data_IF_942203315123
#
_entry.id   IF_942203315123
#
_cell.length_a   1.000
_cell.length_b   1.000
_cell.length_c   1.000
_cell.angle_alpha   90.00
_cell.angle_beta   90.00
_cell.angle_gamma   90.00
#
_symmetry.space_group_name_H-M   'P 1'
#
loop_
_entity.id
_entity.type
_entity.pdbx_description
1 polymer ?
#
# COMPACT_ATOMS: atom_id res chain seq x y z
N UNK A 1 12.12 15.94 4.56
CA UNK A 1 11.85 15.63 5.73
C UNK A 1 12.07 16.67 7.00
N UNK A 2 11.94 16.86 8.07
CA UNK A 2 12.07 16.88 9.35
C UNK A 2 12.16 16.23 10.37
N UNK A 3 13.92 16.30 11.35
CA UNK A 3 13.63 15.48 12.52
C UNK A 3 13.90 16.10 13.37
N UNK A 4 13.17 15.70 14.76
CA UNK A 4 13.50 15.89 15.99
C UNK A 4 13.81 14.92 17.25
N UNK A 5 15.08 15.02 17.72
CA UNK A 5 15.46 13.96 18.80
C UNK A 5 14.76 14.61 20.27
N UNK A 6 14.32 13.70 21.15
CA UNK A 6 14.23 14.47 22.45
C UNK A 6 14.57 13.55 23.55
N UNK A 7 15.31 14.61 24.23
CA UNK A 7 15.26 13.54 25.96
C UNK A 7 14.41 14.66 26.86
N UNK A 8 15.33 15.40 27.94
CA UNK A 8 14.90 16.74 28.60
C UNK A 8 14.32 17.77 27.51
N UNK A 9 15.34 17.84 26.58
CA UNK A 9 14.83 19.22 25.46
C UNK A 9 14.43 18.69 24.15
N UNK A 10 13.50 18.79 23.70
CA UNK A 10 13.11 18.72 21.89
C UNK A 10 14.14 19.57 21.36
N UNK A 11 15.34 19.07 20.70
CA UNK A 11 16.34 19.30 19.41
C UNK A 11 15.53 19.26 17.73
N UNK A 12 15.48 20.01 17.10
CA UNK A 12 15.72 20.18 15.51
C UNK A 12 16.97 19.78 15.04
N UNK A 13 16.71 18.75 14.45
CA UNK A 13 18.20 17.77 13.60
C UNK A 13 18.01 18.28 12.07
N UNK A 14 16.87 18.35 11.40
CA UNK A 14 16.67 18.83 10.22
C UNK A 14 15.33 19.51 10.91
N UNK A 15 15.24 20.42 9.27
CA UNK A 15 13.83 21.08 9.38
C UNK A 15 13.23 19.90 7.52
N UNK A 16 11.84 20.14 7.49
CA UNK A 16 10.78 19.73 6.53
C UNK A 16 11.92 20.29 5.06
N UNK A 17 12.23 21.52 4.91
CA UNK A 17 13.11 22.14 3.53
C UNK A 17 14.84 21.96 3.59
N UNK A 18 15.49 21.03 4.70
CA UNK A 18 16.61 20.69 4.84
C UNK A 18 17.33 20.64 3.80
N UNK A 19 16.97 19.01 3.52
CA UNK A 19 17.32 18.34 2.50
C UNK A 19 16.80 17.95 0.90
N UNK A 20 17.26 17.95 -0.09
CA UNK A 20 16.76 17.70 -1.74
C UNK A 20 16.38 16.54 -1.70
N UNK A 21 17.17 15.25 -1.31
CA UNK A 21 17.18 14.20 -1.72
C UNK A 21 17.50 13.15 -1.09
N UNK A 22 16.95 11.98 -1.07
CA UNK A 22 16.99 10.68 -0.13
C UNK A 22 18.30 10.35 0.29
N UNK A 23 19.37 10.47 -0.50
CA UNK A 23 20.51 9.91 -0.17
C UNK A 23 21.03 10.61 1.63
N UNK A 24 21.10 12.04 0.88
CA UNK A 24 21.24 13.18 1.71
C UNK A 24 20.66 12.59 3.21
N UNK A 25 19.41 12.59 3.28
CA UNK A 25 18.79 11.98 4.63
C UNK A 25 19.10 10.71 5.25
N UNK A 26 19.71 9.76 4.66
CA UNK A 26 20.02 8.78 5.01
C UNK A 26 21.16 8.89 5.38
N UNK A 27 22.24 9.65 4.81
CA UNK A 27 23.40 9.85 5.33
C UNK A 27 23.48 10.85 6.18
N UNK A 28 22.62 11.78 6.85
CA UNK A 28 22.71 12.39 7.66
C UNK A 28 22.31 11.58 9.38
N UNK A 29 20.68 10.88 8.97
CA UNK A 29 20.65 9.75 9.65
C UNK A 29 21.55 9.01 10.47
N UNK A 30 22.09 8.42 9.73
CA UNK A 30 24.05 7.48 10.00
C UNK A 30 24.81 8.55 11.25
N UNK A 31 24.57 9.46 10.99
CA UNK A 31 25.60 10.19 11.49
C UNK A 31 24.31 10.92 12.56
N UNK A 32 23.42 10.86 13.50
CA UNK A 32 22.84 11.27 14.46
C UNK A 32 23.54 10.93 15.91
N UNK A 33 23.72 11.99 17.04
CA UNK A 33 24.04 11.65 17.93
C UNK A 33 23.22 11.16 19.42
N UNK A 34 23.38 9.48 19.34
CA UNK A 34 22.92 9.26 20.45
C UNK A 34 22.91 10.05 21.74
N UNK A 35 21.86 10.77 22.41
CA UNK A 35 21.76 11.59 23.74
C UNK A 35 21.27 10.80 24.81
N UNK A 36 21.51 10.77 26.08
CA UNK A 36 21.13 10.09 27.18
C UNK A 36 20.35 11.42 27.85
N UNK A 37 18.96 11.11 28.29
CA UNK A 37 18.12 12.16 29.51
C UNK A 37 17.25 11.75 29.90
N UNK A 38 15.94 12.55 29.97
CA UNK A 38 14.59 12.19 30.61
C UNK A 38 14.02 12.14 29.11
N UNK A 39 12.48 11.72 29.36
CA UNK A 39 11.54 11.42 28.03
C UNK A 39 10.41 12.21 27.79
N UNK A 40 10.71 13.75 27.90
CA UNK A 40 9.58 14.91 27.43
C UNK A 40 9.15 14.87 26.63
N UNK A 41 8.35 13.43 26.23
CA UNK A 41 7.80 13.38 24.73
C UNK A 41 6.20 14.61 24.61
N UNK A 42 5.39 15.21 25.46
CA UNK A 42 4.74 16.31 25.31
C UNK A 42 5.50 17.45 24.58
N UNK A 43 6.48 17.71 25.50
CA UNK A 43 7.18 18.80 25.03
C UNK A 43 7.68 19.30 23.18
N UNK A 44 8.43 17.64 22.92
CA UNK A 44 8.85 17.30 22.14
C UNK A 44 7.29 17.06 20.57
N UNK A 45 6.60 16.81 20.98
CA UNK A 45 5.14 17.16 19.94
C UNK A 45 4.94 18.74 19.86
N UNK A 46 4.96 19.60 21.06
CA UNK A 46 4.39 20.87 21.22
C UNK A 46 5.81 21.76 20.39
N UNK A 47 7.13 21.42 20.38
CA UNK A 47 8.26 22.09 19.72
C UNK A 47 8.15 21.42 18.56
N UNK A 48 7.47 20.41 17.47
CA UNK A 48 7.00 19.98 16.51
C UNK A 48 6.24 20.63 15.65
N UNK A 49 5.28 21.25 16.41
CA UNK A 49 4.11 21.81 15.84
C UNK A 49 4.83 23.32 15.96
N UNK A 50 5.10 23.78 16.54
CA UNK A 50 5.66 25.05 16.91
C UNK A 50 6.74 25.45 15.97
N UNK A 51 7.82 24.14 15.74
CA UNK A 51 9.26 25.06 14.97
C UNK A 51 9.29 24.15 13.20
N UNK A 52 8.55 22.88 13.23
CA UNK A 52 9.03 22.05 12.40
C UNK A 52 7.87 22.53 11.27
N UNK A 53 6.54 22.14 11.64
CA UNK A 53 5.22 22.27 10.60
C UNK A 53 4.64 23.68 10.36
N UNK A 54 5.90 24.33 10.07
CA UNK A 54 5.85 26.22 9.99
C UNK A 54 6.13 26.13 8.46
N UNK A 55 5.87 26.78 7.61
CA UNK A 55 5.61 27.58 6.00
C UNK A 55 7.10 27.97 6.09
N UNK A 56 7.74 28.52 7.23
CA UNK A 56 9.01 28.75 6.98
C UNK A 56 10.57 27.74 6.85
N UNK A 57 9.97 26.63 7.71
CA UNK A 57 10.17 25.53 8.05
C UNK A 57 9.84 24.30 6.64
N UNK A 58 9.48 24.67 5.52
CA UNK A 58 9.03 23.79 4.58
C UNK A 58 7.77 23.03 5.18
N UNK A 59 6.89 23.48 6.01
CA UNK A 59 5.43 22.96 5.98
C UNK A 59 5.10 23.37 5.07
N UNK A 60 3.42 22.76 3.99
CA UNK A 60 2.90 22.97 3.57
C UNK A 60 1.32 22.78 3.52
N UNK A 61 0.51 23.66 3.03
CA UNK A 61 -0.59 23.83 3.34
C UNK A 61 -1.53 22.88 2.70
N UNK A 62 -1.01 22.21 1.38
CA UNK A 62 -2.12 21.04 0.05
C UNK A 62 -1.34 19.55 0.78
N UNK A 63 -0.30 19.61 1.26
CA UNK A 63 0.32 18.08 1.53
C UNK A 63 -0.26 17.41 2.99
N UNK A 64 -0.24 16.47 3.02
CA UNK A 64 -0.60 15.63 4.05
C UNK A 64 0.86 16.14 5.08
N UNK A 65 0.50 16.36 6.57
CA UNK A 65 1.48 16.33 7.26
C UNK A 65 1.33 15.27 8.38
N UNK A 66 2.46 14.40 8.54
CA UNK A 66 2.77 13.05 8.90
C UNK A 66 3.71 13.40 10.32
N UNK A 67 3.10 13.23 11.78
CA UNK A 67 4.35 12.75 12.63
C UNK A 67 4.37 11.48 13.39
N UNK A 68 5.83 11.10 13.23
CA UNK A 68 6.14 9.82 13.39
C UNK A 68 6.88 9.72 14.73
N UNK A 69 5.98 9.50 16.21
CA UNK A 69 7.06 9.63 17.79
C UNK A 69 7.02 8.13 17.71
N UNK A 70 8.50 7.88 18.03
CA UNK A 70 9.40 6.40 18.34
C UNK A 70 9.87 6.73 20.10
N UNK A 71 9.44 6.00 20.92
CA UNK A 71 9.83 6.31 22.50
C UNK A 71 9.61 5.13 22.93
N UNK A 72 10.75 4.78 23.96
CA UNK A 72 10.63 3.50 24.43
C UNK A 72 10.46 3.63 26.07
N UNK A 73 9.71 4.32 26.48
CA UNK A 73 9.64 4.84 27.91
C UNK A 73 8.34 5.49 27.99
N UNK A 74 7.92 5.84 29.17
CA UNK A 74 7.13 6.55 29.96
C UNK A 74 6.84 8.36 29.82
N UNK A 75 6.67 9.04 29.38
CA UNK A 75 6.60 10.22 29.38
C UNK A 75 6.74 11.05 30.42
N UNK A 76 7.63 12.04 30.98
CA UNK A 76 7.82 12.39 32.45
C UNK A 76 6.85 13.93 32.68
N UNK A 77 6.17 14.59 31.54
CA UNK A 77 5.31 15.23 30.67
C UNK A 77 4.30 14.99 30.18
N UNK A 78 3.09 16.00 30.45
CA UNK A 78 1.90 15.36 29.56
C UNK A 78 2.07 15.17 28.10
N UNK A 79 1.34 14.57 27.35
CA UNK A 79 1.04 14.27 26.60
C UNK A 79 0.23 14.11 25.50
N UNK A 80 -1.09 14.16 26.59
CA UNK A 80 -2.57 14.52 25.35
C UNK A 80 -2.34 15.89 25.07
N UNK A 81 -1.99 16.70 25.86
CA UNK A 81 -2.82 18.00 25.69
C UNK A 81 -1.81 18.58 24.07
N UNK A 82 -1.00 18.24 24.13
CA UNK A 82 0.27 18.59 22.97
C UNK A 82 0.08 17.59 21.61
N UNK A 83 -0.28 16.35 22.25
CA UNK A 83 -1.00 15.42 20.69
C UNK A 83 -1.95 16.02 20.24
N UNK A 84 -3.16 16.42 21.46
CA UNK A 84 -4.21 16.76 20.48
C UNK A 84 -4.34 18.62 20.04
N UNK A 85 -3.28 19.28 20.26
CA UNK A 85 -3.04 20.58 19.42
C UNK A 85 -2.31 20.33 18.22
N UNK A 86 -1.29 19.17 17.91
CA UNK A 86 -0.69 18.58 16.60
C UNK A 86 -1.96 18.03 15.85
N UNK A 87 -3.03 17.11 16.22
CA UNK A 87 -3.79 16.73 15.64
C UNK A 87 -5.26 17.86 14.97
N UNK A 88 -5.51 18.56 15.89
CA UNK A 88 -6.30 19.78 15.30
C UNK A 88 -5.49 20.68 14.68
N UNK A 89 -4.20 20.73 14.53
CA UNK A 89 -3.59 21.49 13.41
C UNK A 89 -3.27 20.89 11.81
N UNK A 90 -3.91 19.95 11.95
CA UNK A 90 -4.15 18.92 10.86
C UNK A 90 -3.03 17.73 10.67
N UNK A 91 -2.41 17.74 11.59
CA UNK A 91 -1.48 16.59 11.67
C UNK A 91 -1.50 14.99 11.69
N UNK A 92 -1.51 14.24 11.26
CA UNK A 92 -1.39 12.64 11.41
C UNK A 92 -0.25 12.27 12.32
N UNK A 93 -0.84 11.78 13.77
CA UNK A 93 0.23 11.35 14.50
C UNK A 93 0.48 9.71 14.30
N UNK A 94 1.27 8.83 13.84
CA UNK A 94 1.59 8.09 14.35
C UNK A 94 2.27 7.39 15.89
N UNK A 95 2.13 6.63 16.45
CA UNK A 95 2.88 6.52 17.64
C UNK A 95 3.51 4.90 17.84
N UNK A 96 4.74 5.22 18.12
CA UNK A 96 5.70 3.66 17.80
C UNK A 96 6.49 3.50 19.31
N UNK A 97 5.70 2.74 20.22
CA UNK A 97 6.67 2.24 21.01
C UNK A 97 7.46 0.96 21.17
N UNK A 98 8.31 0.97 21.89
CA UNK A 98 9.37 -0.07 22.03
C UNK A 98 9.72 -0.56 23.20
N UNK A 99 10.02 -1.81 23.69
CA UNK A 99 9.75 -2.74 24.54
C UNK A 99 9.11 -1.74 25.47
N UNK A 100 9.34 -1.26 26.98
CA UNK A 100 8.24 -0.95 28.33
C UNK A 100 8.02 0.27 27.83
N UNK A 101 7.29 0.78 26.60
CA UNK A 101 6.90 2.31 26.77
C UNK A 101 5.44 2.21 26.62
N UNK A 102 4.75 3.19 27.44
CA UNK A 102 3.36 2.84 27.66
C UNK A 102 2.40 3.33 26.88
N UNK A 103 1.81 1.99 26.82
CA UNK A 103 0.58 1.92 25.99
C UNK A 103 -0.13 3.09 25.60
N UNK A 104 -1.00 3.78 26.80
CA UNK A 104 -2.02 4.31 27.62
C UNK A 104 -1.90 5.57 26.49
N UNK A 105 -0.15 6.07 27.17
CA UNK A 105 0.55 7.32 26.34
C UNK A 105 0.18 7.14 24.67
N UNK A 106 0.99 5.94 24.54
CA UNK A 106 0.83 6.05 22.74
C UNK A 106 -0.51 5.64 22.25
N UNK A 107 -1.75 5.36 22.68
CA UNK A 107 -2.91 5.75 22.57
C UNK A 107 -3.36 6.71 22.52
N UNK A 108 -3.02 7.81 23.55
CA UNK A 108 -3.53 9.03 23.65
C UNK A 108 -2.79 10.04 22.78
N UNK A 109 -1.49 9.82 22.23
CA UNK A 109 -0.43 10.70 21.22
C UNK A 109 -1.15 10.35 19.72
N UNK A 110 -1.40 9.13 19.34
CA UNK A 110 -1.76 8.53 18.26
C UNK A 110 -3.34 9.28 17.75
N UNK A 111 -3.00 9.44 16.07
CA UNK A 111 -4.44 9.59 15.57
C UNK A 111 -5.59 8.46 15.63
N UNK A 112 -6.87 8.82 14.93
CA UNK A 112 -7.85 7.56 15.03
C UNK A 112 -7.87 7.18 13.89
N UNK A 113 -8.41 5.50 13.52
CA UNK A 113 -8.53 4.89 15.20
C UNK A 113 -7.05 3.82 15.55
N UNK A 114 -6.92 4.42 16.75
CA UNK A 114 -5.74 3.79 17.41
C UNK A 114 -5.31 1.99 16.86
N UNK A 115 -6.00 1.58 16.23
CA UNK A 115 -5.41 0.33 15.84
C UNK A 115 -4.89 0.26 14.74
N UNK A 116 -4.85 1.76 13.41
CA UNK A 116 -4.17 2.34 12.52
C UNK A 116 -2.49 2.82 13.05
N UNK A 117 -2.77 3.44 14.27
CA UNK A 117 -1.92 4.74 14.55
C UNK A 117 -0.99 4.44 15.16
N UNK A 118 -1.49 3.32 16.15
CA UNK A 118 -0.33 3.02 17.56
C UNK A 118 0.23 1.21 17.38
N UNK A 119 1.38 1.48 17.69
CA UNK A 119 2.36 0.42 17.45
C UNK A 119 3.04 0.20 18.03
N UNK A 120 3.50 -1.12 19.07
CA UNK A 120 3.97 -1.80 19.77
C UNK A 120 5.24 -2.96 19.03
N UNK A 121 6.46 -2.36 19.47
CA UNK A 121 7.35 -3.50 19.21
C UNK A 121 8.07 -3.94 20.31
N UNK A 122 8.87 -5.08 20.62
CA UNK A 122 9.41 -5.94 22.02
C UNK A 122 11.08 -5.65 21.98
N UNK A 123 11.62 -5.15 20.38
CA UNK A 123 12.79 -4.85 20.60
C UNK A 123 12.96 -4.15 19.58
N UNK A 124 13.77 -2.83 19.30
CA UNK A 124 14.35 -2.58 17.80
C UNK A 124 14.66 -2.97 17.37
N UNK A 125 15.09 -4.66 16.66
CA UNK A 125 15.10 -5.53 15.55
C UNK A 125 13.82 -5.24 14.71
N UNK A 126 12.44 -5.18 15.36
CA UNK A 126 11.46 -5.16 15.17
C UNK A 126 10.89 -3.84 14.48
N UNK A 127 11.72 -3.25 14.66
CA UNK A 127 10.86 -1.64 13.77
C UNK A 127 11.35 -1.59 11.93
N UNK A 128 12.47 -2.36 11.80
CA UNK A 128 12.38 -2.89 9.98
C UNK A 128 11.03 -3.73 10.18
N UNK A 129 10.62 -4.99 10.01
CA UNK A 129 9.28 -5.28 10.22
C UNK A 129 8.11 -3.85 10.22
N UNK A 130 8.22 -3.00 10.91
CA UNK A 130 7.37 -2.23 11.39
C UNK A 130 7.02 -0.81 10.51
N UNK A 131 8.46 -0.74 9.42
CA UNK A 131 7.98 -0.15 8.07
C UNK A 131 7.47 -0.79 6.98
N UNK A 132 7.66 -1.75 7.18
CA UNK A 132 6.68 -2.31 6.00
C UNK A 132 4.98 -2.33 6.37
N UNK A 133 4.67 -2.08 8.06
CA UNK A 133 3.47 -1.85 8.43
C UNK A 133 2.96 -0.23 8.45
N UNK A 134 3.75 0.26 9.00
CA UNK A 134 3.58 1.89 8.53
C UNK A 134 3.19 2.14 7.44
N UNK A 135 4.09 1.73 6.49
CA UNK A 135 3.86 1.34 5.09
C UNK A 135 2.20 0.86 4.23
N UNK A 136 1.43 0.27 5.30
CA UNK A 136 0.22 -0.28 5.34
C UNK A 136 -0.96 0.24 4.62
N UNK A 137 -0.88 -0.23 3.10
CA UNK A 137 -1.86 0.05 1.87
C UNK A 137 -3.24 0.21 2.49
N UNK A 138 -4.07 1.23 2.80
CA UNK A 138 -5.44 1.16 2.76
C UNK A 138 -6.16 0.80 1.01
N UNK A 139 -6.54 0.14 0.63
CA UNK A 139 -6.67 -0.77 -0.50
C UNK A 139 -7.97 -1.58 -0.52
N UNK A 140 -8.61 -1.36 -1.57
CA UNK A 140 -9.83 -2.37 -2.21
C UNK A 140 -9.07 -3.20 -3.33
N UNK A 141 -8.54 -4.00 -3.58
CA UNK A 141 -8.30 -5.15 -4.53
C UNK A 141 -9.13 -6.13 -4.68
N UNK A 142 -9.33 -6.16 -6.39
CA UNK A 142 -9.89 -7.22 -7.09
C UNK A 142 -8.90 -7.98 -7.98
N UNK A 143 -8.53 -9.44 -7.84
CA UNK A 143 -8.46 -9.85 -8.67
C UNK A 143 -9.61 -10.41 -9.74
N UNK A 144 -9.21 -10.16 -11.29
CA UNK A 144 -10.30 -10.47 -11.69
C UNK A 144 -9.30 -11.99 -12.98
N UNK A 145 -9.47 -13.12 -13.07
CA UNK A 145 -8.55 -14.45 -13.42
C UNK A 145 -9.40 -14.84 -14.02
N UNK A 146 -8.71 -15.38 -15.21
CA UNK A 146 -9.31 -15.20 -16.33
C UNK A 146 -9.29 -17.14 -16.35
N UNK A 147 -10.45 -17.94 -16.82
CA UNK A 147 -10.72 -19.52 -16.70
C UNK A 147 -11.09 -19.98 -17.47
N UNK A 148 -11.13 -19.61 -18.92
CA UNK A 148 -11.36 -19.65 -20.57
C UNK A 148 -10.02 -21.06 -20.65
N UNK A 149 -10.81 -21.82 -21.81
CA UNK A 149 -10.76 -23.55 -22.06
C UNK A 149 -8.82 -23.39 -21.88
N UNK A 150 -7.85 -22.38 -22.64
CA UNK A 150 -6.79 -21.94 -23.18
C UNK A 150 -5.96 -22.45 -22.14
N UNK A 151 -6.50 -22.14 -21.03
CA UNK A 151 -5.49 -22.23 -19.61
C UNK A 151 -5.67 -23.65 -19.27
N UNK A 152 -4.46 -24.19 -19.26
CA UNK A 152 -3.87 -25.62 -18.66
C UNK A 152 -3.85 -25.40 -16.92
N UNK A 153 -4.55 -26.93 -16.40
CA UNK A 153 -4.76 -27.39 -15.04
C UNK A 153 -3.51 -26.77 -14.64
N UNK A 154 -2.40 -26.62 -14.87
CA UNK A 154 -1.41 -26.33 -13.86
C UNK A 154 -1.29 -25.25 -13.83
N UNK A 155 -1.29 -24.52 -15.21
CA UNK A 155 -1.40 -23.01 -15.72
C UNK A 155 -2.58 -22.05 -14.58
N UNK A 156 -3.84 -22.84 -14.72
CA UNK A 156 -4.46 -22.40 -13.00
C UNK A 156 -4.23 -22.25 -11.62
N UNK A 157 -3.71 -23.65 -11.46
CA UNK A 157 -3.08 -23.57 -9.71
C UNK A 157 -1.86 -22.72 -9.78
N UNK A 158 -1.19 -22.50 -10.88
CA UNK A 158 -0.22 -21.27 -10.88
C UNK A 158 -1.24 -19.79 -10.46
N UNK A 159 -1.74 -19.51 -11.25
CA UNK A 159 -2.82 -18.76 -10.83
C UNK A 159 -3.39 -18.53 -9.79
N UNK A 160 -3.92 -19.43 -8.75
CA UNK A 160 -4.49 -19.75 -7.60
C UNK A 160 -3.46 -19.08 -6.68
N UNK A 161 -1.61 -19.57 -7.10
CA UNK A 161 -1.03 -20.06 -5.99
C UNK A 161 -0.24 -18.43 -5.70
N UNK A 162 -0.14 -17.54 -7.20
CA UNK A 162 0.09 -16.15 -7.23
C UNK A 162 -1.07 -15.19 -6.60
N UNK A 163 -2.36 -15.31 -6.71
CA UNK A 163 -3.31 -14.82 -5.63
C UNK A 163 -3.28 -15.08 -3.83
N UNK A 164 -2.83 -16.58 -3.68
CA UNK A 164 -2.55 -16.76 -2.49
C UNK A 164 -0.82 -16.07 -2.29
N UNK A 165 -0.07 -16.36 -2.69
CA UNK A 165 0.76 -15.33 -1.69
C UNK A 165 0.97 -13.93 -2.24
N UNK A 166 0.01 -13.28 -2.60
CA UNK A 166 -0.56 -12.01 -2.59
C UNK A 166 -1.39 -11.79 -1.51
N UNK A 167 -2.38 -12.42 -1.20
CA UNK A 167 -2.90 -12.27 0.35
C UNK A 167 -2.29 -12.43 1.14
N UNK A 168 -1.03 -13.46 1.19
CA UNK A 168 -0.44 -14.06 2.57
C UNK A 168 0.20 -12.43 2.59
N UNK A 169 0.77 -11.61 1.88
CA UNK A 169 1.38 -10.50 1.93
C UNK A 169 1.11 -9.21 2.68
N UNK A 170 -0.33 -9.43 2.24
CA UNK A 170 -0.58 -7.95 3.03
C UNK A 170 -1.67 -8.33 4.39
N UNK A 171 -1.76 -7.45 5.21
CA UNK A 171 -3.11 -7.65 6.69
C UNK A 171 -4.23 -7.20 5.65
N UNK A 172 -4.84 -8.52 5.87
CA UNK A 172 -6.52 -8.21 5.31
C UNK A 172 -7.16 -7.98 6.65
N UNK A 173 -8.70 -6.69 5.93
CA UNK A 173 -9.63 -6.93 7.15
C UNK A 173 -10.09 -5.46 6.34
N UNK A 174 -11.48 -4.67 7.08
CA UNK A 174 -11.94 -3.79 7.06
C UNK A 174 -11.44 -2.50 6.93
N UNK A 175 -10.28 -3.10 7.68
CA UNK A 175 -9.70 -1.43 8.45
C UNK A 175 -8.37 -1.46 7.40
N UNK A 176 -8.12 -2.46 6.58
CA UNK A 176 -6.43 -2.81 6.04
C UNK A 176 -6.74 -3.10 4.32
N UNK A 177 -5.99 -4.12 3.94
CA UNK A 177 -6.39 -4.21 2.69
C UNK A 177 -7.86 -5.17 2.53
N UNK A 178 -8.70 -5.01 1.57
CA UNK A 178 -9.72 -5.57 1.31
C UNK A 178 -9.35 -6.48 0.25
N UNK A 179 -9.93 -7.55 -0.27
CA UNK A 179 -9.82 -8.50 -1.57
C UNK A 179 -10.73 -9.27 -1.78
N UNK A 180 -11.22 -9.31 -3.27
CA UNK A 180 -12.20 -9.97 -3.48
C UNK A 180 -11.28 -10.81 -5.36
N UNK A 181 -12.17 -11.80 -5.64
CA UNK A 181 -11.94 -12.24 -6.73
C UNK A 181 -13.07 -12.52 -7.56
N UNK A 182 -13.41 -12.47 -8.99
CA UNK A 182 -13.95 -12.55 -9.71
C UNK A 182 -12.90 -13.86 -10.80
N UNK A 183 -13.64 -15.17 -11.09
CA UNK A 183 -12.98 -15.83 -12.28
C UNK A 183 -14.13 -15.54 -13.82
N UNK A 184 -13.65 -15.44 -14.58
CA UNK A 184 -14.19 -15.02 -15.83
C UNK A 184 -14.02 -16.56 -16.82
N UNK A 185 -14.80 -16.82 -18.05
CA UNK A 185 -14.37 -16.90 -18.62
C UNK A 185 -15.36 -17.05 -20.24
N UNK A 186 -16.84 -17.55 -20.35
CA UNK A 186 -17.93 -16.52 -21.42
C UNK A 186 -18.90 -16.16 -20.33
N UNK A 187 -18.23 -15.58 -19.08
CA UNK A 187 -19.15 -15.09 -17.98
C UNK A 187 -18.52 -14.93 -16.60
N UNK A 188 -18.32 -13.49 -16.33
CA UNK A 188 -18.06 -13.52 -14.99
C UNK A 188 -18.90 -14.22 -14.05
N UNK A 189 -18.10 -14.94 -12.90
CA UNK A 189 -18.77 -15.27 -11.69
C UNK A 189 -17.57 -14.80 -10.56
N UNK A 190 -18.45 -14.18 -9.52
CA UNK A 190 -18.00 -13.68 -8.47
C UNK A 190 -17.48 -15.21 -6.94
N UNK A 191 -16.32 -15.16 -6.88
CA UNK A 191 -15.91 -15.91 -5.99
C UNK A 191 -15.68 -15.52 -4.69
N UNK A 192 -15.73 -14.48 -4.35
CA UNK A 192 -15.97 -13.88 -2.72
C UNK A 192 -15.31 -12.01 -3.07
N UNK A 193 -16.43 -11.82 -2.48
CA UNK A 193 -16.22 -10.10 -2.60
C UNK A 193 -15.31 -9.60 -1.67
N UNK A 194 -15.01 -7.81 -1.28
CA UNK A 194 -14.01 -7.78 -0.37
C UNK A 194 -14.58 -7.82 0.64
N UNK A 195 -16.13 -7.87 1.29
CA UNK A 195 -15.97 -7.84 2.64
C UNK A 195 -16.54 -9.14 3.20
N UNK A 196 -16.74 -10.59 2.26
CA UNK A 196 -17.13 -11.30 3.26
C UNK A 196 -16.05 -12.14 3.53
N UNK A 197 -14.50 -12.05 3.57
CA UNK A 197 -13.67 -12.46 4.29
C UNK A 197 -12.69 -11.47 5.24
N UNK A 198 -12.54 -11.59 6.38
CA UNK A 198 -11.43 -10.86 7.14
C UNK A 198 -10.38 -10.83 7.48
N UNK A 199 -10.00 -12.69 6.80
CA UNK A 199 -8.70 -13.53 7.38
C UNK A 199 -8.26 -14.08 5.71
N UNK A 200 -7.17 -13.73 5.88
CA UNK A 200 -6.27 -14.15 4.88
C UNK A 200 -6.01 -15.30 4.61
N UNK A 201 -6.11 -16.72 5.91
CA UNK A 201 -6.83 -17.93 5.47
C UNK A 201 -7.63 -18.39 5.42
N UNK A 202 -8.96 -17.93 5.13
CA UNK A 202 -10.17 -17.94 4.76
C UNK A 202 -10.29 -17.70 3.14
N UNK A 203 -9.96 -16.63 3.16
CA UNK A 203 -9.72 -16.34 1.42
C UNK A 203 -8.50 -17.32 1.03
N UNK A 204 -7.28 -17.97 1.50
CA UNK A 204 -6.57 -18.72 1.16
C UNK A 204 -7.60 -20.05 0.29
N UNK A 205 -8.12 -20.75 1.57
CA UNK A 205 -8.71 -22.13 1.28
C UNK A 205 -9.92 -21.65 0.54
N UNK A 206 -10.53 -20.46 0.12
CA UNK A 206 -12.05 -20.13 -0.77
C UNK A 206 -11.22 -20.02 -2.24
N UNK A 207 -9.89 -19.51 -2.60
CA UNK A 207 -8.83 -19.65 -3.72
C UNK A 207 -8.78 -21.09 -3.94
N UNK A 208 -8.44 -21.98 -3.16
CA UNK A 208 -8.07 -23.20 -3.39
C UNK A 208 -9.13 -24.07 -3.50
N UNK A 209 -10.46 -23.53 -3.09
CA UNK A 209 -11.87 -24.65 -3.81
C UNK A 209 -11.83 -23.88 -5.26
N UNK A 210 -11.50 -23.10 -5.92
CA UNK A 210 -11.96 -22.49 -6.80
C UNK A 210 -11.43 -23.90 -8.08
N UNK A 211 -12.79 -24.16 -9.04
CA UNK A 211 -12.08 -25.12 -10.18
C UNK A 211 -12.33 -24.86 -11.44
N UNK A 212 -11.23 -24.94 -12.49
CA UNK A 212 -11.22 -24.69 -13.24
C UNK A 212 -12.33 -25.60 -14.31
N UNK A 213 -12.66 -24.37 -14.96
CA UNK A 213 -14.37 -24.98 -15.64
C UNK A 213 -13.94 -24.93 -17.21
N UNK A 214 -13.07 -23.50 -17.93
CA UNK A 214 -13.07 -23.42 -19.11
C UNK A 214 -14.19 -22.91 -19.98
N UNK A 215 -13.93 -22.61 -20.81
CA UNK A 215 -14.97 -21.72 -22.06
C UNK A 215 -14.72 -20.54 -22.88
N UNK A 216 -14.72 -19.74 -23.47
CA UNK A 216 -14.71 -18.37 -23.91
C UNK A 216 -13.53 -17.45 -23.21
N UNK A 217 -13.26 -16.83 -23.69
CA UNK A 217 -12.32 -15.07 -23.25
C UNK A 217 -13.57 -14.12 -23.06
N UNK A 218 -14.23 -13.89 -22.65
CA UNK A 218 -15.07 -12.67 -22.48
C UNK A 218 -14.44 -11.56 -21.65
N UNK A 219 -13.53 -11.33 -21.76
CA UNK A 219 -12.32 -10.52 -20.55
C UNK A 219 -13.41 -8.56 -20.84
N UNK A 220 -13.86 -8.20 -21.91
CA UNK A 220 -14.73 -6.98 -22.09
C UNK A 220 -15.71 -6.76 -21.14
N UNK A 221 -16.65 -8.15 -21.13
CA UNK A 221 -17.87 -8.06 -20.17
C UNK A 221 -17.31 -8.90 -18.75
N UNK A 222 -16.27 -9.17 -18.52
CA UNK A 222 -15.66 -9.64 -17.32
C UNK A 222 -15.14 -8.15 -16.60
N UNK A 223 -14.53 -7.22 -17.43
CA UNK A 223 -14.05 -5.67 -17.14
C UNK A 223 -15.54 -5.01 -16.66
N UNK A 224 -16.49 -5.23 -17.13
CA UNK A 224 -17.81 -4.47 -17.11
C UNK A 224 -18.44 -4.84 -16.26
N UNK A 225 -18.21 -5.82 -15.62
CA UNK A 225 -19.23 -6.69 -14.16
C UNK A 225 -18.33 -6.04 -13.16
N UNK A 226 -17.29 -5.78 -13.06
CA UNK A 226 -16.58 -5.11 -11.93
C UNK A 226 -16.53 -3.03 -12.09
N UNK A 227 -17.52 -2.82 -12.52
CA UNK A 227 -17.41 -1.36 -11.75
C UNK A 227 -18.71 -1.32 -11.30
N UNK A 228 -19.85 -2.32 -10.88
CA UNK A 228 -20.39 -2.39 -10.12
C UNK A 228 -19.69 -2.71 -8.75
N UNK A 229 -19.24 -3.77 -9.07
CA UNK A 229 -18.33 -4.13 -7.56
C UNK A 229 -17.32 -3.17 -7.19
N UNK A 230 -16.90 -2.61 -7.65
CA UNK A 230 -16.29 -1.34 -7.35
C UNK A 230 -17.09 0.23 -6.77
N UNK A 231 -18.10 0.07 -7.49
CA UNK A 231 -19.12 1.15 -6.70
C UNK A 231 -19.91 0.67 -5.16
N UNK A 232 -19.86 -0.57 -5.41
CA UNK A 232 -20.23 -1.24 -3.43
C UNK A 232 -18.99 -1.14 -2.94
N UNK A 233 -17.75 -1.48 -3.54
CA UNK A 233 -16.81 -1.16 -2.75
C UNK A 233 -16.37 0.02 -1.76
N UNK A 234 -16.73 1.20 -2.87
CA UNK A 234 -16.70 2.41 -2.09
C UNK A 234 -18.00 2.98 -1.25
N UNK A 235 -19.05 2.40 -1.30
CA UNK A 235 -20.35 2.40 -1.00
C UNK A 235 -20.29 1.95 0.41
N UNK A 236 -19.24 0.93 0.42
CA UNK A 236 -19.21 0.22 1.95
C UNK A 236 -17.77 0.61 2.69
N UNK A 237 -16.99 1.45 1.90
CA UNK A 237 -15.77 1.57 2.78
C UNK A 237 -15.59 2.85 3.83
N UNK A 238 -16.83 3.75 3.48
CA UNK A 238 -16.58 4.84 4.65
C UNK A 238 -16.13 5.78 4.77
N UNK A 239 -14.57 5.80 3.93
CA UNK A 239 -13.92 6.63 3.41
C UNK A 239 -12.72 5.89 2.12
N UNK A 240 -12.05 7.26 1.89
CA UNK A 240 -11.46 7.01 0.32
C UNK A 240 -10.11 6.25 0.47
N UNK A 241 -10.20 4.82 -0.11
CA UNK A 241 -8.64 4.29 0.00
C UNK A 241 -8.39 3.81 -1.92
N UNK A 242 -7.17 3.80 -2.19
CA UNK A 242 -7.20 3.38 -3.71
C UNK A 242 -7.56 2.13 -4.00
N UNK A 243 -8.32 1.71 -5.39
CA UNK A 243 -8.85 0.66 -5.91
C UNK A 243 -7.94 0.31 -7.11
N UNK A 244 -8.11 -1.07 -6.70
CA UNK A 244 -6.98 -1.63 -7.65
C UNK A 244 -7.52 -3.08 -8.69
N UNK A 245 -7.13 -3.14 -9.87
CA UNK A 245 -8.03 -4.58 -10.38
C UNK A 245 -6.68 -4.98 -10.53
N UNK A 246 -6.38 -6.21 -10.71
CA UNK A 246 -5.69 -6.83 -11.03
C UNK A 246 -6.35 -8.36 -12.45
N UNK A 247 -6.19 -7.74 -13.47
CA UNK A 247 -6.64 -8.80 -14.76
C UNK A 247 -5.33 -10.06 -14.74
N UNK A 248 -5.77 -10.86 -14.63
CA UNK A 248 -5.05 -12.17 -15.08
C UNK A 248 -5.64 -12.89 -16.47
N UNK A 249 -4.76 -12.91 -17.34
CA UNK A 249 -5.48 -13.80 -18.79
C UNK A 249 -4.07 -14.23 -19.29
N UNK A 250 -3.87 -15.51 -20.18
CA UNK A 250 -3.51 -16.19 -21.15
C UNK A 250 -3.71 -15.68 -22.51
N UNK A 251 -4.58 -14.89 -22.89
CA UNK A 251 -5.25 -14.93 -24.70
C UNK A 251 -6.12 -13.72 -24.80
N UNK A 252 -6.24 -13.72 -26.48
CA UNK A 252 -7.01 -12.88 -27.08
C UNK A 252 -8.11 -12.65 -26.47
N UNK A 253 -8.82 -11.63 -26.27
CA UNK A 253 -10.17 -11.81 -25.65
C UNK A 253 -11.31 -11.58 -26.75
N UNK A 254 -12.40 -12.37 -26.74
CA UNK A 254 -13.35 -12.28 -27.85
C UNK A 254 -14.37 -10.91 -27.89
N UNK A 255 -14.49 -10.52 -26.89
CA UNK A 255 -15.03 -8.85 -27.07
C UNK A 255 -14.01 -8.25 -27.11
N UNK A 256 -14.47 -6.33 -27.19
CA UNK A 256 -14.75 -5.54 -26.38
C UNK A 256 -13.31 -5.11 -25.26
N UNK A 257 -12.53 -5.17 -25.20
CA UNK A 257 -11.81 -4.69 -23.70
C UNK A 257 -12.00 -3.17 -23.10
N UNK A 258 -11.63 -2.59 -24.79
CA UNK A 258 -10.98 -1.15 -24.43
C UNK A 258 -12.51 -0.09 -23.48
N UNK A 259 -13.20 0.28 -23.95
CA UNK A 259 -14.28 0.67 -23.44
C UNK A 259 -15.09 0.40 -21.79
N UNK A 260 -14.80 -1.31 -21.63
CA UNK A 260 -15.05 -1.37 -20.11
C UNK A 260 -13.70 -1.23 -18.87
N UNK A 261 -12.49 -0.90 -19.84
CA UNK A 261 -11.46 -0.66 -19.06
C UNK A 261 -11.34 0.41 -18.85
N UNK A 262 -11.78 1.51 -20.03
CA UNK A 262 -11.34 3.26 -19.92
C UNK A 262 -12.94 3.57 -18.77
N UNK A 263 -13.69 2.81 -18.58
CA UNK A 263 -15.00 2.85 -17.76
C UNK A 263 -14.20 3.12 -16.39
N UNK A 264 -13.95 1.80 -15.74
CA UNK A 264 -12.96 1.14 -15.16
C UNK A 264 -12.45 2.69 -14.11
N UNK A 265 -11.49 2.71 -15.38
CA UNK A 265 -10.47 3.92 -15.11
C UNK A 265 -11.02 5.46 -14.57
N UNK A 266 -12.28 5.65 -15.65
CA UNK A 266 -12.63 6.77 -15.32
C UNK A 266 -13.30 7.03 -13.81
N UNK A 267 -13.77 5.80 -13.34
CA UNK A 267 -13.75 5.26 -11.59
C UNK A 267 -12.86 5.49 -10.91
N UNK A 268 -11.50 5.98 -11.34
CA UNK A 268 -10.33 6.27 -10.58
C UNK A 268 -9.77 4.89 -10.10
N UNK A 269 -10.18 3.72 -10.89
CA UNK A 269 -9.55 2.30 -10.54
C UNK A 269 -8.26 2.02 -11.14
N UNK A 270 -7.05 1.49 -10.48
CA UNK A 270 -5.71 1.58 -11.45
C UNK A 270 -5.95 -0.05 -11.48
N UNK A 271 -5.92 0.25 -12.94
CA UNK A 271 -5.43 -1.62 -13.51
C UNK A 271 -4.25 -1.86 -13.72
N UNK A 272 -3.73 -2.70 -13.43
CA UNK A 272 -3.00 -3.97 -13.99
C UNK A 272 -3.10 -5.30 -14.46
N UNK A 273 -2.64 -5.21 -15.97
CA UNK A 273 -2.96 -6.19 -16.98
C UNK A 273 -1.41 -7.32 -17.01
N UNK A 274 -1.81 -8.38 -16.56
CA UNK A 274 -0.83 -9.58 -16.16
C UNK A 274 -1.39 -10.23 -17.84
N UNK A 275 -0.40 -10.52 -18.46
CA UNK A 275 -0.93 -11.40 -19.78
C UNK A 275 0.52 -12.53 -19.60
N UNK A 276 -0.23 -14.06 -20.12
CA UNK A 276 0.71 -14.80 -20.05
C UNK A 276 1.09 -15.69 -21.39
N UNK A 277 1.49 -16.40 -21.46
CA UNK A 277 2.24 -16.87 -22.33
C UNK A 277 1.99 -16.25 -23.66
N UNK A 278 1.51 -15.99 -25.14
CA UNK A 278 0.94 -15.66 -26.00
C UNK A 278 -0.15 -14.34 -26.01
N UNK A 279 -0.50 -13.73 -24.74
CA UNK A 279 -1.38 -12.96 -24.71
C UNK A 279 -1.23 -11.81 -25.33
N UNK A 280 -2.53 -11.38 -25.57
CA UNK A 280 -2.69 -9.91 -26.80
C UNK A 280 -1.62 -8.69 -26.42
N UNK A 281 -0.93 -8.38 -26.53
CA UNK A 281 -0.14 -7.05 -26.18
C UNK A 281 -0.94 -5.49 -26.21
N UNK A 282 -2.24 -5.16 -27.25
CA UNK A 282 -2.38 -4.08 -27.45
C UNK A 282 -3.53 -4.11 -26.28
N UNK A 283 -4.67 -5.45 -26.14
CA UNK A 283 -4.93 -5.37 -25.44
C UNK A 283 -5.24 -5.18 -23.92
N UNK A 284 -3.51 -5.83 -23.03
CA UNK A 284 -3.34 -5.54 -22.22
C UNK A 284 -2.63 -4.16 -22.04
N UNK A 285 -2.35 -3.44 -22.70
CA UNK A 285 -2.25 -2.03 -22.71
C UNK A 285 -3.77 -1.45 -23.01
N UNK A 286 -4.56 -1.75 -23.39
CA UNK A 286 -6.18 -0.95 -23.13
C UNK A 286 -6.67 -1.40 -21.98
N UNK A 287 -6.39 -2.68 -21.21
CA UNK A 287 -6.74 -2.59 -19.82
C UNK A 287 -5.98 -2.03 -18.93
N UNK A 288 -4.79 -1.76 -18.92
CA UNK A 288 -3.74 -1.21 -17.89
C UNK A 288 -3.98 -0.01 -18.28
N UNK A 289 -4.14 0.85 -19.07
CA UNK A 289 -4.33 2.26 -19.70
C UNK A 289 -2.95 3.13 -19.34
N UNK A 290 -1.86 2.23 -18.63
CA UNK A 290 -0.74 2.73 -18.85
C UNK A 290 0.42 1.80 -19.44
N UNK A 291 1.40 1.89 -20.14
CA UNK A 291 2.52 0.35 -20.54
C UNK A 291 3.06 0.19 -19.12
N UNK A 292 3.45 0.94 -18.06
CA UNK A 292 4.02 0.33 -16.69
C UNK A 292 3.28 -0.39 -15.73
N UNK A 293 2.42 -0.52 -16.37
CA UNK A 293 1.33 -1.17 -15.50
C UNK A 293 0.66 -2.78 -15.82
N UNK A 294 1.43 -2.63 -17.11
CA UNK A 294 1.12 -3.80 -18.24
C UNK A 294 2.38 -5.09 -17.82
N UNK A 295 2.19 -6.07 -17.56
CA UNK A 295 3.29 -7.76 -17.08
C UNK A 295 2.85 -8.17 -18.42
N UNK A 296 4.09 -9.23 -18.66
CA UNK A 296 3.93 -9.86 -19.56
C UNK A 296 4.68 -11.02 -18.85
N UNK A 297 4.39 -12.40 -18.94
CA UNK A 297 5.29 -13.25 -18.50
C UNK A 297 5.54 -14.50 -19.05
N UNK A 298 6.41 -15.08 -19.52
CA UNK A 298 6.89 -16.43 -20.56
C UNK A 298 6.37 -17.56 -19.84
N UNK A 299 5.78 -17.98 -18.67
CA UNK A 299 5.48 -18.83 -17.60
C UNK A 299 4.85 -18.02 -16.13
N UNK A 300 4.01 -19.10 -15.71
CA UNK A 300 3.45 -18.92 -14.64
C UNK A 300 4.63 -18.70 -13.50
N UNK A 301 5.91 -19.25 -13.52
CA UNK A 301 6.65 -19.10 -12.58
C UNK A 301 7.34 -17.67 -12.29
N UNK A 302 7.45 -17.22 -13.08
CA UNK A 302 7.80 -15.46 -13.28
C UNK A 302 6.78 -14.88 -12.40
N UNK A 303 5.34 -15.07 -12.35
CA UNK A 303 4.83 -14.14 -11.58
C UNK A 303 4.89 -13.91 -10.08
N UNK A 304 5.80 -14.52 -9.59
CA UNK A 304 6.54 -14.37 -7.88
C UNK A 304 7.49 -12.53 -8.60
N UNK A 305 8.18 -12.69 -9.59
CA UNK A 305 8.66 -11.23 -9.73
C UNK A 305 7.32 -10.32 -9.84
N UNK A 306 6.33 -10.39 -10.91
CA UNK A 306 5.45 -9.47 -10.94
C UNK A 306 5.11 -9.44 -9.54
N UNK A 307 4.56 -10.14 -8.97
CA UNK A 307 4.04 -9.97 -7.13
C UNK A 307 4.92 -8.68 -6.63
N UNK A 308 6.23 -8.94 -6.61
CA UNK A 308 7.29 -7.86 -5.88
C UNK A 308 7.31 -6.60 -6.61
N UNK A 309 6.80 -6.60 -8.01
CA UNK A 309 6.69 -4.82 -8.56
C UNK A 309 5.63 -4.23 -8.15
N UNK A 310 4.09 -5.29 -8.26
CA UNK A 310 2.87 -4.63 -8.00
C UNK A 310 2.85 -3.80 -6.40
N UNK A 311 3.48 -5.00 -5.95
CA UNK A 311 3.62 -5.01 -3.84
C UNK A 311 3.73 -3.59 -3.82
N UNK A 312 5.35 -3.04 -4.54
CA UNK A 312 6.31 -1.98 -4.69
C UNK A 312 5.45 -0.41 -4.61
N UNK A 313 4.74 -0.81 -6.38
CA UNK A 313 3.52 0.28 -6.77
C UNK A 313 2.15 0.34 -5.58
N UNK A 314 2.00 -0.51 -5.67
CA UNK A 314 0.85 -0.02 -4.71
C UNK A 314 1.22 0.05 -2.90
N UNK A 315 2.29 -0.48 -2.70
CA UNK A 315 2.68 0.21 -1.44
C UNK A 315 3.54 1.62 -1.64
N UNK A 316 3.69 2.23 -2.69
CA UNK A 316 3.91 3.20 -2.57
C UNK A 316 3.86 4.68 -3.16
N UNK A 317 2.31 4.45 -4.03
CA UNK A 317 1.59 5.40 -4.65
C UNK A 317 0.66 5.98 -2.90
N UNK A 318 1.40 6.73 -2.59
CA UNK A 318 1.24 7.96 -1.53
C UNK A 318 2.13 9.04 -2.01
N UNK A 319 2.06 9.52 -3.92
CA UNK A 319 2.21 10.86 -3.78
C UNK A 319 2.97 10.29 -5.54
N UNK A 320 2.49 10.56 -6.49
CA UNK A 320 2.18 10.88 -7.72
C UNK A 320 1.23 11.13 -9.14
N UNK A 321 1.00 12.54 -8.80
CA UNK A 321 0.80 13.10 -10.03
C UNK A 321 1.14 14.28 -10.67
N UNK A 322 2.36 13.65 -11.41
CA UNK A 322 2.49 14.28 -12.99
C UNK A 322 3.84 13.94 -13.54
N UNK A 323 3.72 13.84 -14.67
CA UNK A 323 4.58 12.94 -15.39
C UNK A 323 6.14 13.77 -16.25
N UNK A 324 7.22 12.92 -16.58
CA UNK A 324 7.67 13.42 -17.89
C UNK A 324 9.16 12.59 -17.57
N UNK A 325 9.43 11.52 -18.71
CA UNK A 325 10.85 11.20 -19.33
C UNK A 325 12.12 11.81 -18.50
N UNK A 326 12.94 11.03 -18.42
CA UNK A 326 14.26 10.74 -18.12
C UNK A 326 14.74 8.92 -17.93
N UNK A 327 15.84 9.09 -18.62
CA UNK A 327 16.87 7.81 -19.08
C UNK A 327 16.92 6.91 -17.71
N UNK A 328 16.57 5.88 -18.05
CA UNK A 328 16.92 4.51 -17.41
C UNK A 328 19.07 3.99 -17.51
N UNK A 329 19.62 4.85 -16.70
CA UNK A 329 21.15 4.16 -16.51
C UNK A 329 21.22 3.23 -14.89
N UNK A 330 21.87 1.99 -15.74
CA UNK A 330 21.74 1.00 -15.22
C UNK A 330 23.24 1.19 -14.22
N UNK A 331 22.77 0.74 -12.50
CA UNK A 331 23.90 1.06 -12.08
C UNK A 331 24.59 -0.28 -12.09
N UNK A 332 25.84 -0.70 -12.03
CA UNK A 332 26.65 -1.80 -11.46
C UNK A 332 27.39 -1.44 -10.26
N UNK A 333 27.20 -2.18 -9.38
CA UNK A 333 28.04 -2.17 -7.79
C UNK A 333 29.59 -1.98 -7.74
N UNK A 334 29.56 -0.90 -7.46
CA UNK A 334 31.32 -0.65 -6.76
C UNK A 334 31.72 -1.43 -5.47
N UNK A 335 32.08 -2.88 -5.92
CA UNK A 335 33.19 -2.71 -4.42
C UNK A 335 34.63 -3.87 -5.50
N UNK A 336 35.33 -3.00 -5.31
CA UNK A 336 36.92 -3.75 -5.16
C UNK A 336 37.41 -2.70 -4.26
#
# INVERSE_FOLDING_TARGET
>A
VGIVTYNDVPTAQANLNTFKDKDEILQFINLLPYRKGGTNTGAALRFTLENIFTDKKGSRKDVPKIALVITDGKSQDNVGDAAIALRRAGVTVYAVGIKEANEAELVEMASYPKSKYVFTVDSFIKLKPLTETLLTTLSDIFFLMDDSGSIESNDFSDMQKFIIEFLRTFRIGPQHVRMGLVKYSDSPSLQFDLTEHSDAKKMEKAVERIHHQGGGTQTGRALSSMIEHFKNAKNSRGYKVSEYLIVITDGKSQDEVRIPAEELRALGVITYAIGVKDSNDIQLNEIAGNPNRKFFVSDFDTLKSIKNRIMREICSEEGNSQPNGGETQVFKPLWA
#
